data_IF_067381335125
#
_entry.id   IF_067381335125
#
_cell.length_a   1.000
_cell.length_b   1.000
_cell.length_c   1.000
_cell.angle_alpha   90.00
_cell.angle_beta   90.00
_cell.angle_gamma   90.00
#
_symmetry.space_group_name_H-M   'P 1'
#
loop_
_entity.id
_entity.type
_entity.pdbx_description
1 polymer ?
#
# COMPACT_ATOMS: atom_id res chain seq x y z
N UNK A 1 35.10 33.94 1.31
CA UNK A 1 34.75 32.95 2.89
C UNK A 1 33.40 33.74 3.46
N UNK A 2 32.68 33.26 2.92
CA UNK A 2 31.11 33.57 3.23
C UNK A 2 31.00 32.17 4.08
N UNK A 3 30.69 32.44 5.74
CA UNK A 3 30.28 31.66 6.63
C UNK A 3 28.85 31.19 6.56
N UNK A 4 28.31 29.92 6.25
CA UNK A 4 27.07 29.80 6.91
C UNK A 4 26.89 29.26 8.41
N UNK A 5 25.80 30.34 8.94
CA UNK A 5 25.40 29.54 10.10
C UNK A 5 24.38 29.07 9.80
N UNK A 6 24.44 27.92 10.70
CA UNK A 6 22.63 27.30 10.97
C UNK A 6 22.01 28.05 11.54
N UNK A 7 20.79 28.05 10.97
CA UNK A 7 19.68 28.63 11.58
C UNK A 7 18.28 27.63 12.14
N UNK A 8 18.50 27.54 13.21
CA UNK A 8 17.37 26.51 13.60
C UNK A 8 16.36 27.55 14.14
N UNK A 9 15.12 27.49 13.50
CA UNK A 9 13.90 27.87 13.49
C UNK A 9 13.33 27.31 14.68
N UNK A 10 13.45 27.64 16.02
CA UNK A 10 12.32 27.18 17.12
C UNK A 10 11.11 27.59 16.71
N UNK A 11 10.25 26.78 16.84
CA UNK A 11 8.36 27.17 16.70
C UNK A 11 8.07 27.25 17.88
N UNK A 12 7.77 28.75 17.81
CA UNK A 12 6.44 29.53 19.41
C UNK A 12 5.18 28.97 19.81
N UNK A 13 5.63 28.44 20.90
CA UNK A 13 3.84 28.18 21.11
C UNK A 13 3.80 29.28 21.78
N UNK A 14 2.33 29.60 21.08
CA UNK A 14 1.44 30.47 20.92
C UNK A 14 0.00 30.02 21.34
N UNK A 15 0.06 31.08 22.67
CA UNK A 15 -0.85 30.52 23.65
C UNK A 15 -1.90 30.96 22.99
N UNK A 16 -3.23 30.42 23.20
CA UNK A 16 -4.76 30.99 22.52
C UNK A 16 -5.17 31.43 23.74
N UNK A 17 -5.56 32.97 23.52
CA UNK A 17 -6.73 33.19 24.46
C UNK A 17 -7.77 33.49 24.34
N UNK A 18 -8.61 32.71 25.16
CA UNK A 18 -10.18 32.59 25.16
C UNK A 18 -10.88 34.02 25.08
N UNK A 19 -12.10 34.25 24.02
CA UNK A 19 -13.36 35.28 24.22
C UNK A 19 -13.92 34.83 25.29
N UNK A 20 -14.70 36.08 25.53
CA UNK A 20 -15.28 36.04 26.67
C UNK A 20 -17.00 35.83 26.63
N UNK A 21 -17.31 35.21 28.14
CA UNK A 21 -18.65 34.75 27.91
C UNK A 21 -19.77 35.76 27.35
N UNK A 22 -20.42 35.38 26.76
CA UNK A 22 -21.94 35.29 26.29
C UNK A 22 -22.87 34.50 27.27
N UNK A 23 -23.45 34.88 27.90
CA UNK A 23 -24.64 34.10 29.01
C UNK A 23 -25.65 33.76 27.67
N UNK A 24 -25.91 32.25 27.89
CA UNK A 24 -27.01 31.60 27.10
C UNK A 24 -27.92 30.64 28.67
N UNK A 25 -28.85 30.73 28.82
CA UNK A 25 -29.75 30.17 30.01
C UNK A 25 -29.64 28.42 29.14
N UNK A 26 -30.25 28.04 30.69
CA UNK A 26 -30.07 26.56 30.37
C UNK A 26 -31.40 26.41 30.01
N UNK A 27 -31.56 25.87 28.67
CA UNK A 27 -32.84 24.30 28.29
C UNK A 27 -32.99 22.85 28.89
N UNK A 28 -33.88 22.68 29.68
CA UNK A 28 -34.03 21.36 29.88
C UNK A 28 -32.94 20.51 29.13
N UNK A 29 -32.85 19.02 29.62
CA UNK A 29 -32.03 17.81 29.67
C UNK A 29 -33.62 17.10 28.20
N UNK A 30 -32.96 17.12 27.17
CA UNK A 30 -33.85 16.40 25.86
C UNK A 30 -32.94 15.19 26.31
N UNK A 31 -33.43 14.05 26.86
CA UNK A 31 -33.65 12.62 27.14
C UNK A 31 -32.72 12.14 25.46
N UNK A 32 -31.46 11.86 25.37
CA UNK A 32 -31.05 11.35 23.98
C UNK A 32 -30.85 10.28 24.87
N UNK A 33 -31.72 9.60 24.47
CA UNK A 33 -31.55 7.80 24.54
C UNK A 33 -31.44 7.44 23.46
N UNK A 34 -30.46 8.08 22.78
CA UNK A 34 -29.75 7.56 20.94
C UNK A 34 -30.01 5.94 21.25
N UNK A 35 -31.11 5.52 20.54
CA UNK A 35 -30.93 4.52 19.65
C UNK A 35 -30.04 4.20 18.66
N UNK A 36 -29.15 3.29 19.13
CA UNK A 36 -28.82 2.65 17.90
C UNK A 36 -29.69 2.29 16.79
N UNK A 37 -29.51 3.08 15.31
CA UNK A 37 -30.17 2.47 14.48
C UNK A 37 -30.44 1.18 14.49
N UNK A 38 -30.94 0.09 14.27
CA UNK A 38 -30.95 -1.10 13.93
C UNK A 38 -30.21 -1.35 12.81
N UNK A 39 -29.24 -1.57 12.29
CA UNK A 39 -28.47 -1.93 11.25
C UNK A 39 -29.81 -2.63 10.19
N UNK A 40 -30.10 -2.13 9.01
CA UNK A 40 -31.03 -3.05 8.59
C UNK A 40 -30.68 -4.33 7.89
N UNK A 41 -31.13 -5.33 8.23
CA UNK A 41 -30.51 -6.52 7.63
C UNK A 41 -31.34 -6.93 6.32
N UNK A 42 -30.38 -7.28 5.44
CA UNK A 42 -30.68 -7.06 4.11
C UNK A 42 -30.61 -9.03 3.74
N UNK A 43 -31.04 -8.96 2.70
CA UNK A 43 -30.85 -11.10 1.84
C UNK A 43 -29.73 -10.51 0.79
N UNK A 44 -29.03 -11.53 0.60
CA UNK A 44 -28.16 -11.44 -0.71
C UNK A 44 -28.93 -11.86 -1.41
N UNK A 45 -29.96 -11.99 -2.03
CA UNK A 45 -30.75 -11.92 -2.79
C UNK A 45 -31.37 -10.63 -3.40
N UNK A 46 -31.49 -9.64 -2.27
CA UNK A 46 -31.51 -8.19 -2.65
C UNK A 46 -30.54 -7.78 -2.59
N UNK A 47 -29.64 -8.09 -2.68
CA UNK A 47 -27.94 -7.46 -2.54
C UNK A 47 -27.78 -7.98 -4.44
N UNK A 48 -27.97 -8.80 -5.09
CA UNK A 48 -27.91 -9.07 -6.10
C UNK A 48 -28.39 -8.72 -7.06
N UNK A 49 -29.39 -8.03 -6.49
CA UNK A 49 -30.12 -7.01 -7.78
C UNK A 49 -29.18 -5.80 -8.24
N UNK A 50 -28.65 -5.68 -7.17
CA UNK A 50 -27.51 -4.08 -7.37
C UNK A 50 -25.99 -4.77 -7.62
N UNK A 51 -26.17 -5.26 -9.21
CA UNK A 51 -25.04 -5.83 -9.75
C UNK A 51 -24.82 -5.06 -11.02
N UNK A 52 -25.30 -4.36 -11.35
CA UNK A 52 -24.76 -2.86 -12.63
C UNK A 52 -23.76 -1.46 -12.19
N UNK A 53 -23.34 -0.79 -13.12
CA UNK A 53 -22.38 0.03 -12.94
C UNK A 53 -23.02 1.18 -12.14
N UNK A 54 -24.63 1.55 -12.77
CA UNK A 54 -25.34 2.25 -12.13
C UNK A 54 -26.05 2.20 -10.84
N UNK A 55 -25.88 0.77 -10.52
CA UNK A 55 -26.30 0.18 -9.18
C UNK A 55 -25.80 -0.61 -8.94
N UNK A 56 -24.53 -0.32 -7.56
CA UNK A 56 -23.36 -1.54 -7.64
C UNK A 56 -23.40 -1.23 -5.87
N UNK A 57 -23.74 -2.27 -5.26
CA UNK A 57 -23.54 -3.10 -4.18
C UNK A 57 -22.45 -4.65 -3.63
N UNK A 58 -21.82 -4.20 -3.34
CA UNK A 58 -21.01 -5.10 -2.63
C UNK A 58 -21.10 -5.57 -1.20
N UNK A 59 -21.21 -7.00 -0.89
CA UNK A 59 -20.94 -7.65 0.51
C UNK A 59 -19.29 -7.66 0.94
N UNK A 60 -18.81 -6.91 1.88
CA UNK A 60 -17.71 -6.98 2.44
C UNK A 60 -17.95 -7.24 4.04
N UNK A 61 -17.15 -8.24 4.92
CA UNK A 61 -17.16 -9.36 6.09
C UNK A 61 -18.56 -8.56 6.46
N UNK A 62 -19.50 -9.03 5.56
CA UNK A 62 -21.47 -9.34 6.09
C UNK A 62 -21.99 -8.38 6.27
N UNK A 63 -21.58 -6.83 5.61
CA UNK A 63 -21.93 -6.08 5.31
C UNK A 63 -22.29 -5.71 4.28
N UNK A 64 -23.37 -5.06 3.50
CA UNK A 64 -23.57 -4.49 2.07
C UNK A 64 -23.38 -3.29 2.38
N UNK A 65 -22.60 -2.52 0.84
CA UNK A 65 -22.52 -1.46 0.73
C UNK A 65 -22.36 -1.45 -0.49
N UNK A 66 -23.12 0.36 -0.73
CA UNK A 66 -23.01 1.01 -2.01
C UNK A 66 -22.24 1.55 -2.46
N UNK A 67 -21.44 1.01 -3.21
CA UNK A 67 -20.47 1.52 -4.33
C UNK A 67 -20.27 2.12 -4.86
N UNK A 68 -21.36 2.21 -5.96
CA UNK A 68 -21.64 3.03 -7.52
C UNK A 68 -21.14 4.44 -7.36
N UNK A 69 -21.01 5.21 -6.20
CA UNK A 69 -20.05 6.17 -6.88
C UNK A 69 -18.77 5.86 -6.22
N UNK A 70 -18.13 5.30 -5.33
CA UNK A 70 -16.94 5.06 -4.84
C UNK A 70 -16.33 4.22 -6.10
N UNK A 71 -16.72 3.32 -6.61
CA UNK A 71 -16.03 2.58 -7.89
C UNK A 71 -15.20 3.59 -8.83
N UNK A 72 -15.85 4.57 -9.37
CA UNK A 72 -14.91 5.57 -9.84
C UNK A 72 -13.84 6.48 -9.34
N UNK A 73 -14.02 6.22 -8.12
CA UNK A 73 -12.64 7.14 -7.07
C UNK A 73 -11.86 5.85 -6.54
N UNK A 74 -11.80 4.65 -7.18
CA UNK A 74 -11.37 3.99 -6.16
C UNK A 74 -9.84 3.52 -7.05
N UNK A 75 -8.76 3.49 -6.24
CA UNK A 75 -7.23 3.54 -6.77
C UNK A 75 -6.59 2.13 -7.19
N UNK A 76 -7.69 1.47 -6.80
CA UNK A 76 -7.12 -0.27 -7.79
C UNK A 76 -8.36 -0.25 -9.54
N UNK A 77 -8.94 0.80 -9.41
CA UNK A 77 -9.59 1.00 -10.61
C UNK A 77 -11.20 0.59 -10.63
N UNK A 78 -12.35 1.29 -11.10
CA UNK A 78 -13.35 0.87 -10.78
C UNK A 78 -14.34 -0.44 -11.42
N UNK A 79 -13.75 -1.52 -12.70
CA UNK A 79 -13.49 -2.59 -12.99
C UNK A 79 -13.74 -3.57 -11.76
N UNK A 80 -12.65 -4.09 -10.97
CA UNK A 80 -13.01 -4.78 -9.66
C UNK A 80 -13.91 -4.53 -8.95
N UNK A 81 -14.58 -3.64 -8.67
CA UNK A 81 -15.90 -3.21 -8.10
C UNK A 81 -17.11 -4.34 -8.79
N UNK A 82 -17.42 -2.97 -10.05
CA UNK A 82 -18.11 -3.81 -10.56
C UNK A 82 -18.52 -5.32 -11.11
N UNK A 83 -16.55 -5.80 -10.93
CA UNK A 83 -16.82 -7.68 -11.57
C UNK A 83 -17.72 -8.14 -9.99
N UNK A 84 -17.38 -7.65 -9.23
CA UNK A 84 -17.78 -7.93 -7.95
C UNK A 84 -19.64 -7.26 -7.34
N UNK A 85 -19.83 -6.67 -8.25
CA UNK A 85 -21.55 -6.06 -8.08
C UNK A 85 -22.50 -7.32 -7.58
N UNK A 86 -22.95 -6.99 -6.47
CA UNK A 86 -23.64 -7.98 -6.24
C UNK A 86 -23.45 -9.14 -5.64
N UNK A 87 -22.20 -8.94 -5.39
CA UNK A 87 -21.76 -10.42 -4.69
C UNK A 87 -20.88 -10.20 -3.30
N UNK A 88 -20.65 -11.01 -2.56
CA UNK A 88 -19.60 -11.38 -1.33
C UNK A 88 -18.56 -11.15 -1.65
N UNK A 89 -17.81 -10.22 -1.75
CA UNK A 89 -16.41 -10.15 -2.58
C UNK A 89 -15.12 -9.95 -1.21
N UNK A 90 -15.40 -9.95 -0.14
CA UNK A 90 -14.82 -10.24 0.97
C UNK A 90 -13.56 -10.85 0.75
N UNK A 91 -13.60 -12.40 0.18
CA UNK A 91 -12.37 -13.09 -0.11
C UNK A 91 -10.96 -12.35 -1.04
N UNK A 92 -11.61 -12.02 -2.08
CA UNK A 92 -11.01 -11.07 -3.06
C UNK A 92 -10.52 -9.67 -2.43
N UNK A 93 -11.31 -9.28 -1.54
CA UNK A 93 -10.60 -8.08 -0.88
C UNK A 93 -9.64 -8.27 0.68
N UNK A 94 -9.96 -8.95 1.29
CA UNK A 94 -8.83 -9.02 2.19
C UNK A 94 -7.10 -9.08 1.96
N UNK A 95 -7.06 -10.06 0.95
CA UNK A 95 -5.36 -10.45 0.53
C UNK A 95 -4.77 -8.70 0.08
N UNK A 96 -5.74 -8.40 -0.40
CA UNK A 96 -5.43 -7.03 -0.88
C UNK A 96 -5.25 -5.31 0.10
N UNK A 97 -6.79 -5.34 1.12
CA UNK A 97 -6.48 -4.02 1.49
C UNK A 97 -6.78 -4.40 3.08
N UNK A 98 -6.10 -3.59 3.53
CA UNK A 98 -6.03 -3.50 5.38
C UNK A 98 -7.23 -3.24 6.09
N UNK A 99 -8.08 -4.18 6.92
CA UNK A 99 -9.25 -4.59 7.27
C UNK A 99 -9.75 -2.82 7.80
N UNK A 100 -8.84 -2.08 7.90
CA UNK A 100 -9.58 -0.52 8.89
C UNK A 100 -10.00 -0.05 7.61
N UNK A 101 -9.17 0.08 6.26
CA UNK A 101 -10.19 0.73 5.47
C UNK A 101 -11.07 1.13 4.73
N UNK A 102 -12.08 0.24 5.23
CA UNK A 102 -13.07 0.18 5.29
C UNK A 102 -14.29 1.04 5.70
N UNK A 103 -13.53 1.35 7.16
CA UNK A 103 -13.87 2.31 8.54
C UNK A 103 -13.84 3.66 8.01
N UNK A 104 -12.22 3.58 7.02
CA UNK A 104 -12.04 5.30 7.07
C UNK A 104 -12.17 4.91 5.71
N UNK A 105 -12.25 4.38 4.55
CA UNK A 105 -13.17 4.96 3.30
C UNK A 105 -14.38 5.10 2.97
N UNK A 106 -15.22 3.98 3.66
CA UNK A 106 -16.62 3.81 3.54
C UNK A 106 -17.30 4.36 4.60
N UNK A 107 -18.27 5.69 4.51
CA UNK A 107 -18.66 6.04 4.92
C UNK A 107 -20.15 5.53 6.19
N UNK A 108 -20.62 5.40 7.01
CA UNK A 108 -21.81 4.74 7.41
C UNK A 108 -23.04 4.72 6.70
N UNK A 109 -22.63 6.61 5.76
CA UNK A 109 -23.92 6.57 4.71
C UNK A 109 -23.82 5.77 3.43
N UNK A 110 -22.83 4.71 3.16
CA UNK A 110 -22.76 3.89 2.15
C UNK A 110 -23.32 2.73 2.36
N UNK A 111 -22.97 2.02 3.72
CA UNK A 111 -23.57 1.02 4.47
C UNK A 111 -25.03 0.74 4.29
N UNK A 112 -25.70 -0.22 3.91
CA UNK A 112 -26.91 -0.32 3.35
C UNK A 112 -27.32 -1.35 5.00
N UNK A 113 -27.18 -2.14 5.06
CA UNK A 113 -27.21 -2.86 6.14
C UNK A 113 -25.79 -3.58 6.36
N UNK A 114 -26.90 -5.08 7.34
CA UNK A 114 -25.76 -5.91 7.55
C UNK A 114 -26.56 -7.52 6.99
N UNK A 115 -25.76 -7.98 6.19
CA UNK A 115 -26.52 -9.56 4.99
C UNK A 115 -26.88 -10.21 6.25
N UNK A 116 -27.66 -11.16 5.91
CA UNK A 116 -28.02 -12.27 6.78
C UNK A 116 -27.38 -13.33 6.22
N UNK A 117 -26.74 -13.89 7.42
CA UNK A 117 -25.81 -15.11 6.70
C UNK A 117 -26.49 -16.00 6.27
N UNK A 118 -27.72 -16.32 6.83
CA UNK A 118 -28.76 -17.74 6.24
C UNK A 118 -28.87 -17.69 4.81
N UNK A 119 -28.92 -16.46 4.20
CA UNK A 119 -29.20 -16.11 2.33
C UNK A 119 -28.09 -16.14 1.91
N UNK A 120 -27.08 -16.53 2.14
CA UNK A 120 -25.31 -16.02 1.21
C UNK A 120 -25.39 -17.71 0.77
N UNK A 121 -25.81 -18.02 -0.27
CA UNK A 121 -25.54 -18.98 -1.02
C UNK A 121 -24.18 -19.03 -1.76
N UNK A 122 -23.53 -20.49 -2.43
CA UNK A 122 -21.94 -20.65 -3.43
C UNK A 122 -22.15 -19.23 -4.22
N UNK A 123 -23.26 -18.92 -4.97
CA UNK A 123 -23.62 -18.47 -6.35
C UNK A 123 -23.24 -16.59 -6.12
N UNK A 124 -23.39 -16.48 -4.37
CA UNK A 124 -23.73 -15.20 -4.26
C UNK A 124 -22.11 -14.57 -3.54
N UNK A 125 -21.51 -15.94 -3.28
CA UNK A 125 -19.57 -15.82 -2.89
C UNK A 125 -19.08 -15.21 -3.97
N UNK A 126 -18.53 -14.16 -4.51
CA UNK A 126 -17.77 -13.89 -5.40
C UNK A 126 -16.29 -14.73 -5.41
N UNK A 127 -15.91 -15.61 -6.80
CA UNK A 127 -15.55 -16.52 -6.70
C UNK A 127 -13.83 -16.26 -7.00
N UNK A 128 -13.20 -16.40 -5.95
CA UNK A 128 -11.82 -16.32 -6.30
C UNK A 128 -11.48 -16.45 -7.35
N UNK A 129 -10.47 -15.37 -8.35
CA UNK A 129 -9.96 -15.81 -9.48
C UNK A 129 -9.68 -17.58 -9.09
N UNK A 130 -9.86 -18.62 -10.05
CA UNK A 130 -9.30 -19.84 -9.77
C UNK A 130 -7.89 -19.32 -9.93
N UNK A 131 -7.74 -19.54 -8.67
CA UNK A 131 -5.51 -20.40 -8.78
C UNK A 131 -5.51 -21.46 -9.79
N UNK A 132 -5.25 -20.66 -11.16
CA UNK A 132 -4.16 -21.64 -11.71
C UNK A 132 -3.38 -21.67 -11.75
N UNK A 133 -2.79 -23.44 -11.05
CA UNK A 133 -1.78 -23.57 -10.79
C UNK A 133 -0.61 -22.38 -10.88
N UNK A 134 0.28 -21.76 -10.32
CA UNK A 134 0.76 -20.53 -10.85
C UNK A 134 1.26 -20.60 -12.30
N UNK A 135 0.23 -19.86 -13.52
CA UNK A 135 0.43 -20.48 -14.77
C UNK A 135 1.54 -20.59 -15.20
N UNK A 136 1.85 -21.90 -15.28
CA UNK A 136 3.12 -22.32 -16.10
C UNK A 136 2.99 -21.62 -17.31
N UNK A 137 4.22 -20.58 -17.53
CA UNK A 137 4.48 -19.28 -18.09
C UNK A 137 4.29 -19.60 -19.18
N UNK A 138 2.85 -18.93 -19.55
CA UNK A 138 1.82 -18.25 -20.57
C UNK A 138 3.08 -18.29 -22.19
N UNK A 139 3.75 -19.05 -23.29
CA UNK A 139 4.87 -18.80 -23.92
C UNK A 139 4.37 -17.61 -24.39
N UNK A 140 5.20 -16.68 -23.83
CA UNK A 140 5.95 -15.86 -24.98
C UNK A 140 6.78 -16.33 -26.04
N UNK A 141 6.37 -17.16 -27.01
CA UNK A 141 7.32 -17.74 -28.11
C UNK A 141 8.16 -16.18 -28.70
N UNK A 142 9.02 -16.28 -28.18
CA UNK A 142 10.11 -15.59 -28.46
C UNK A 142 10.50 -16.35 -30.23
N UNK A 143 10.24 -15.62 -30.90
CA UNK A 143 10.92 -16.04 -32.02
C UNK A 143 11.91 -15.87 -32.30
N UNK A 144 13.26 -16.34 -31.70
CA UNK A 144 14.46 -16.61 -32.20
C UNK A 144 14.06 -17.50 -33.35
N UNK A 145 14.60 -17.02 -34.60
CA UNK A 145 15.21 -17.19 -35.47
C UNK A 145 15.98 -18.25 -35.28
N UNK A 146 15.90 -19.54 -34.93
CA UNK A 146 16.88 -20.55 -35.40
C UNK A 146 16.35 -21.94 -36.21
N UNK A 147 17.16 -21.92 -37.60
CA UNK A 147 17.31 -23.30 -37.73
C UNK A 147 17.37 -24.83 -37.02
N UNK A 148 17.05 -25.58 -37.26
CA UNK A 148 17.12 -26.86 -36.70
C UNK A 148 16.09 -27.14 -35.18
N UNK A 149 15.45 -27.94 -35.37
CA UNK A 149 14.89 -28.90 -34.90
C UNK A 149 15.19 -29.17 -33.74
N UNK A 150 14.81 -28.91 -32.90
CA UNK A 150 15.06 -29.96 -31.79
C UNK A 150 13.59 -29.06 -30.73
N UNK A 151 12.33 -29.55 -30.88
CA UNK A 151 11.61 -28.92 -29.61
C UNK A 151 12.31 -29.16 -28.23
N UNK A 152 12.87 -28.40 -27.56
CA UNK A 152 13.31 -28.19 -26.51
C UNK A 152 12.17 -28.28 -25.37
N UNK A 153 12.81 -28.98 -24.29
CA UNK A 153 11.41 -29.11 -23.40
C UNK A 153 12.13 -27.81 -22.16
N UNK A 154 11.28 -27.24 -22.04
CA UNK A 154 11.75 -25.86 -21.06
C UNK A 154 11.47 -26.60 -19.59
N UNK A 155 12.56 -26.20 -18.99
CA UNK A 155 12.79 -26.68 -17.46
C UNK A 155 11.76 -25.87 -16.66
N UNK A 156 11.31 -26.37 -15.53
CA UNK A 156 10.17 -25.70 -14.53
C UNK A 156 11.61 -24.43 -14.25
N UNK A 157 10.94 -23.14 -14.26
CA UNK A 157 12.15 -22.33 -13.20
C UNK A 157 12.33 -22.74 -11.48
N UNK A 158 13.46 -22.90 -11.48
CA UNK A 158 13.19 -23.13 -9.91
C UNK A 158 13.98 -22.19 -9.24
N UNK A 159 13.36 -21.54 -7.69
CA UNK A 159 13.62 -20.23 -7.52
C UNK A 159 15.35 -20.53 -6.81
N UNK A 160 16.33 -19.88 -7.41
CA UNK A 160 17.76 -20.18 -6.38
C UNK A 160 17.83 -19.89 -5.16
N UNK A 161 18.58 -20.49 -4.34
CA UNK A 161 18.70 -20.45 -2.70
C UNK A 161 19.20 -19.00 -2.57
N UNK A 162 19.00 -18.53 -1.48
CA UNK A 162 19.24 -16.95 -1.48
C UNK A 162 20.71 -16.58 -1.21
N UNK A 163 21.56 -18.00 -0.65
CA UNK A 163 22.96 -17.35 -0.58
C UNK A 163 23.67 -17.25 -1.96
N UNK A 164 22.61 -17.76 -3.18
CA UNK A 164 23.39 -17.58 -4.17
C UNK A 164 22.59 -16.27 -5.29
N UNK A 165 21.77 -15.14 -4.57
CA UNK A 165 21.56 -14.01 -4.94
C UNK A 165 22.63 -12.83 -4.16
N UNK A 166 23.54 -12.59 -5.50
CA UNK A 166 24.75 -12.14 -5.59
C UNK A 166 24.70 -10.32 -5.25
N UNK A 167 23.41 -9.70 -5.97
CA UNK A 167 22.79 -8.59 -5.83
C UNK A 167 21.45 -8.33 -6.11
N UNK A 168 21.20 -7.15 -5.93
CA UNK A 168 19.44 -6.94 -6.36
C UNK A 168 19.08 -6.90 -7.45
N UNK A 169 19.68 -6.74 -8.40
CA UNK A 169 18.63 -7.17 -9.77
C UNK A 169 18.85 -8.72 -9.63
N UNK A 170 19.37 -9.52 -9.46
CA UNK A 170 19.14 -11.38 -8.98
C UNK A 170 17.53 -11.09 -8.45
N UNK A 171 17.21 -10.65 -7.46
CA UNK A 171 15.77 -10.47 -6.69
C UNK A 171 14.92 -9.83 -8.00
N UNK A 172 15.13 -9.02 -8.67
CA UNK A 172 14.22 -8.42 -9.51
C UNK A 172 14.08 -9.22 -10.81
N UNK A 173 15.34 -10.43 -10.95
CA UNK A 173 14.51 -11.13 -11.88
C UNK A 173 14.31 -12.63 -11.75
N UNK A 174 14.15 -13.10 -10.19
CA UNK A 174 13.32 -14.11 -9.82
C UNK A 174 12.05 -13.79 -9.51
N UNK A 175 11.63 -12.40 -8.84
CA UNK A 175 10.04 -11.87 -8.84
C UNK A 175 9.74 -11.63 -10.01
N UNK A 176 10.78 -11.37 -11.08
CA UNK A 176 9.62 -10.97 -12.54
C UNK A 176 8.84 -12.70 -13.32
N UNK A 177 9.83 -13.68 -12.42
CA UNK A 177 9.53 -15.02 -12.72
C UNK A 177 8.24 -15.85 -12.17
N UNK A 178 8.53 -15.55 -11.01
CA UNK A 178 7.56 -16.14 -9.97
C UNK A 178 6.04 -15.15 -9.15
N UNK A 179 6.68 -13.81 -9.30
CA UNK A 179 5.26 -12.69 -9.63
C UNK A 179 4.08 -13.38 -10.21
N UNK A 180 2.97 -12.66 -9.86
CA UNK A 180 1.55 -12.61 -11.24
C UNK A 180 1.54 -11.72 -11.55
N UNK A 181 1.37 -12.01 -12.38
CA UNK A 181 1.21 -10.55 -13.99
C UNK A 181 1.16 -9.00 -13.21
N UNK A 182 -0.13 -9.35 -12.55
CA UNK A 182 -0.29 -8.10 -11.92
C UNK A 182 0.24 -7.62 -10.65
N UNK A 183 1.05 -8.31 -10.07
CA UNK A 183 1.54 -7.57 -8.76
C UNK A 183 3.23 -7.72 -9.63
N UNK A 184 3.64 -7.83 -10.50
CA UNK A 184 4.33 -7.58 -11.26
C UNK A 184 5.03 -6.23 -11.90
N UNK A 185 3.56 -6.82 -12.71
CA UNK A 185 3.21 -5.51 -13.53
C UNK A 185 2.93 -4.06 -12.68
N UNK A 186 2.49 -4.03 -11.37
CA UNK A 186 2.34 -2.83 -10.04
C UNK A 186 3.37 -2.20 -9.77
N UNK A 187 4.64 -2.93 -9.09
CA UNK A 187 6.21 -2.75 -8.75
C UNK A 187 7.05 -2.34 -9.64
N UNK A 188 6.83 -3.24 -11.50
CA UNK A 188 7.76 -2.98 -11.87
C UNK A 188 7.95 -1.84 -13.01
N UNK A 189 6.54 -1.19 -12.69
CA UNK A 189 6.15 -0.21 -13.84
C UNK A 189 6.43 1.09 -13.30
N UNK A 190 6.68 2.24 -14.46
CA UNK A 190 6.79 3.51 -14.72
C UNK A 190 6.17 4.45 -14.98
N UNK A 191 6.01 6.07 -14.87
CA UNK A 191 5.19 6.53 -15.65
C UNK A 191 5.30 6.58 -17.25
N UNK A 192 4.23 6.28 -17.68
CA UNK A 192 4.24 6.44 -19.08
C UNK A 192 4.78 5.50 -19.92
N UNK A 193 6.32 6.29 -20.93
CA UNK A 193 7.44 5.69 -21.49
C UNK A 193 8.44 5.02 -19.97
N UNK A 194 8.73 5.37 -19.23
CA UNK A 194 9.31 4.70 -18.31
C UNK A 194 10.27 5.31 -18.12
N UNK A 195 10.67 6.76 -18.90
CA UNK A 195 12.05 7.14 -18.86
C UNK A 195 12.88 7.51 -17.94
N UNK A 196 12.17 8.13 -17.20
CA UNK A 196 12.44 8.85 -15.53
C UNK A 196 13.00 7.58 -14.74
N UNK A 197 12.46 6.80 -14.63
CA UNK A 197 12.61 5.32 -13.86
C UNK A 197 14.15 4.39 -14.17
N UNK A 198 14.28 4.39 -15.63
CA UNK A 198 15.66 3.86 -16.25
C UNK A 198 16.63 4.99 -15.88
N UNK A 199 16.38 6.15 -16.32
CA UNK A 199 17.24 8.04 -16.07
C UNK A 199 17.92 7.61 -14.37
N UNK A 200 17.19 7.54 -13.57
CA UNK A 200 17.53 7.59 -12.29
C UNK A 200 18.55 6.79 -11.62
N UNK A 201 18.05 5.27 -12.47
CA UNK A 201 19.59 4.29 -12.60
C UNK A 201 20.55 4.93 -13.23
N UNK A 202 20.13 5.08 -14.46
CA UNK A 202 21.89 5.36 -15.33
C UNK A 202 22.40 6.58 -14.86
N UNK A 203 21.97 7.53 -14.38
CA UNK A 203 22.04 8.84 -13.84
C UNK A 203 23.56 8.34 -12.87
N UNK A 204 23.68 7.54 -12.09
CA UNK A 204 24.35 7.05 -11.28
C UNK A 204 25.90 6.81 -12.12
N UNK A 205 26.00 6.01 -13.17
CA UNK A 205 27.16 5.95 -14.43
C UNK A 205 27.70 7.01 -14.64
N UNK A 206 26.71 8.27 -14.65
CA UNK A 206 28.15 10.20 -15.11
C UNK A 206 28.52 10.13 -13.70
N UNK A 207 28.59 9.43 -12.84
CA UNK A 207 29.30 9.66 -11.71
C UNK A 207 30.56 8.73 -11.78
N UNK A 208 32.07 9.06 -11.39
CA UNK A 208 33.02 8.22 -11.20
C UNK A 208 33.59 8.84 -10.03
N UNK A 209 34.48 7.36 -9.47
CA UNK A 209 35.38 7.45 -8.31
C UNK A 209 36.13 8.09 -8.30
N UNK A 210 36.71 8.63 -7.83
CA UNK A 210 38.54 8.86 -7.31
C UNK A 210 39.16 8.27 -6.24
N UNK A 211 39.20 6.99 -6.09
CA UNK A 211 39.74 6.61 -4.98
C UNK A 211 40.76 6.73 -4.16
N UNK A 212 41.22 7.20 -3.09
CA UNK A 212 42.41 7.82 -2.22
C UNK A 212 43.13 6.59 -2.06
N UNK A 213 44.66 6.42 -2.39
CA UNK A 213 45.16 5.27 -1.91
C UNK A 213 46.18 5.64 -1.04
N UNK A 214 47.02 4.79 -0.47
CA UNK A 214 47.44 4.55 0.51
C UNK A 214 46.54 4.78 2.15
N UNK A 215 45.99 4.59 2.05
CA UNK A 215 44.99 5.07 2.96
C UNK A 215 44.85 3.45 3.94
N UNK A 216 44.82 3.40 5.37
CA UNK A 216 44.35 2.27 5.76
C UNK A 216 42.80 2.25 6.40
N UNK A 217 42.39 0.88 5.26
CA UNK A 217 41.07 1.18 5.18
C UNK A 217 40.86 -0.16 6.26
N UNK A 218 41.76 -0.78 7.02
CA UNK A 218 41.25 -2.34 7.81
C UNK A 218 39.76 -1.90 8.29
N UNK A 219 39.70 -0.88 8.94
CA UNK A 219 38.27 -0.46 9.86
C UNK A 219 37.57 0.33 8.75
N UNK A 220 36.27 0.13 8.87
CA UNK A 220 35.18 0.80 8.08
C UNK A 220 33.88 1.02 9.01
N UNK A 221 33.81 2.14 9.31
CA UNK A 221 32.52 2.55 9.64
C UNK A 221 31.51 3.29 8.82
N UNK A 222 30.35 1.86 8.25
CA UNK A 222 29.32 3.13 7.48
C UNK A 222 28.13 3.31 8.44
N UNK A 223 28.42 3.71 9.66
CA UNK A 223 27.14 4.18 10.79
C UNK A 223 26.80 5.70 10.31
N UNK A 224 25.55 5.68 10.78
CA UNK A 224 25.30 7.38 10.21
C UNK A 224 23.98 7.40 11.41
N UNK A 225 23.29 8.66 11.23
CA UNK A 225 22.23 9.28 11.83
C UNK A 225 20.96 9.53 10.46
N UNK A 226 19.87 9.22 10.43
CA UNK A 226 18.85 9.68 9.47
C UNK A 226 18.24 10.44 10.54
N UNK A 227 17.87 11.84 10.24
CA UNK A 227 16.58 12.44 11.11
C UNK A 227 16.81 12.40 12.69
N UNK A 228 18.22 12.07 12.88
CA UNK A 228 18.64 11.59 14.62
C UNK A 228 17.85 10.59 14.72
N UNK A 229 17.98 9.46 13.88
CA UNK A 229 17.92 8.22 14.29
C UNK A 229 18.93 7.49 13.73
N UNK A 230 19.87 6.41 14.86
CA UNK A 230 21.03 5.85 14.21
C UNK A 230 20.44 4.73 13.57
N UNK A 231 21.22 4.91 12.26
CA UNK A 231 21.41 3.60 11.13
C UNK A 231 22.75 3.38 11.12
N UNK A 232 22.48 1.94 10.97
CA UNK A 232 23.61 1.20 10.76
C UNK A 232 24.30 1.36 9.12
N UNK A 233 23.23 1.82 8.32
CA UNK A 233 24.11 1.88 6.83
C UNK A 233 22.90 3.20 6.62
N UNK A 234 23.77 4.08 5.24
CA UNK A 234 23.10 5.15 4.91
C UNK A 234 22.01 4.92 4.22
N UNK A 235 21.27 4.12 4.53
CA UNK A 235 20.30 4.05 3.47
C UNK A 235 18.75 3.37 4.53
N UNK A 236 17.63 3.63 3.87
CA UNK A 236 16.46 3.29 4.57
C UNK A 236 15.50 1.92 3.53
N UNK A 237 14.08 1.70 3.88
CA UNK A 237 13.42 1.32 3.40
C UNK A 237 12.21 2.29 3.23
N UNK A 238 11.79 2.47 1.90
CA UNK A 238 11.16 3.54 1.51
C UNK A 238 9.58 2.63 1.36
N UNK A 239 8.96 3.62 1.58
CA UNK A 239 7.49 3.72 1.28
C UNK A 239 6.80 2.88 0.21
N UNK A 240 6.30 1.57 0.09
CA UNK A 240 5.84 1.12 -1.08
C UNK A 240 4.89 0.64 -0.45
N UNK A 241 3.44 1.06 -0.92
CA UNK A 241 2.28 0.25 -0.96
C UNK A 241 1.91 -1.22 -1.62
N UNK A 242 1.03 -2.06 -0.78
CA UNK A 242 0.45 -2.88 -1.20
C UNK A 242 1.64 -4.03 -1.23
N UNK A 243 2.53 -4.38 -0.39
CA UNK A 243 3.32 -5.21 0.06
C UNK A 243 2.68 -6.81 -0.32
N UNK A 244 1.85 -6.72 0.29
CA UNK A 244 0.86 -8.49 0.05
C UNK A 244 1.10 -8.42 -1.41
N UNK A 245 0.95 -8.12 -2.50
CA UNK A 245 1.11 -8.29 -3.62
C UNK A 245 2.53 -9.44 -3.88
N UNK A 246 3.21 -8.98 -2.93
CA UNK A 246 4.84 -9.79 -3.47
C UNK A 246 4.37 -10.90 -2.26
N UNK A 247 4.36 -10.97 -1.12
CA UNK A 247 4.29 -11.81 -0.04
C UNK A 247 3.34 -11.49 0.76
N UNK A 248 2.67 -12.76 1.35
CA UNK A 248 1.31 -12.86 2.29
C UNK A 248 1.58 -11.99 3.63
N UNK A 249 2.96 -11.95 4.39
CA UNK A 249 3.56 -11.13 5.90
C UNK A 249 3.68 -9.74 5.03
N UNK A 250 3.64 -9.21 4.01
CA UNK A 250 3.33 -7.67 3.59
C UNK A 250 4.22 -6.70 4.39
N UNK A 251 3.84 -5.76 4.81
CA UNK A 251 4.88 -4.40 4.96
C UNK A 251 5.26 -5.22 6.82
N UNK A 252 4.68 -5.94 6.88
CA UNK A 252 5.13 -6.51 8.80
C UNK A 252 6.28 -7.53 8.50
N UNK A 253 6.63 -8.25 7.50
CA UNK A 253 7.80 -8.81 7.72
C UNK A 253 8.95 -7.62 7.14
N UNK A 254 8.79 -6.27 6.48
CA UNK A 254 9.63 -5.43 6.42
C UNK A 254 9.95 -4.41 7.68
N UNK A 255 9.06 -4.43 8.38
CA UNK A 255 9.04 -3.44 10.36
C UNK A 255 10.74 -4.51 10.66
N UNK A 256 10.16 -6.10 10.65
CA UNK A 256 10.80 -6.91 10.78
C UNK A 256 12.63 -6.86 10.58
N UNK A 257 12.44 -6.67 9.13
CA UNK A 257 13.57 -6.78 8.34
C UNK A 257 14.50 -5.62 8.56
N UNK A 258 13.89 -4.49 8.82
CA UNK A 258 14.78 -2.96 8.85
C UNK A 258 15.15 -3.13 10.12
N UNK A 259 14.34 -3.73 11.58
CA UNK A 259 15.36 -3.59 12.83
C UNK A 259 16.57 -4.34 12.64
N UNK A 260 16.55 -6.42 12.05
CA UNK A 260 17.44 -6.93 11.67
C UNK A 260 18.34 -6.55 11.53
N UNK A 261 18.04 -5.42 10.53
CA UNK A 261 19.06 -4.61 9.36
C UNK A 261 20.08 -4.15 10.05
N UNK A 262 19.34 -2.94 11.29
CA UNK A 262 19.80 -1.84 11.55
C UNK A 262 19.42 -0.28 10.78
N UNK A 263 18.81 -0.70 10.03
CA UNK A 263 18.32 0.59 9.14
C UNK A 263 16.70 1.11 9.35
N UNK A 264 16.64 2.21 8.77
CA UNK A 264 15.01 2.66 9.25
C UNK A 264 14.01 2.52 8.30
N UNK A 265 13.16 2.04 8.66
CA UNK A 265 11.94 1.61 7.43
C UNK A 265 10.43 2.67 7.65
N UNK A 266 10.42 3.51 6.41
CA UNK A 266 9.28 4.39 6.31
C UNK A 266 8.15 3.71 5.42
N UNK A 267 6.84 3.62 7.02
CA UNK A 267 5.52 3.25 6.67
C UNK A 267 4.76 4.10 5.51
N UNK A 268 4.37 3.03 4.31
CA UNK A 268 3.37 3.46 3.65
C UNK A 268 1.80 4.24 4.20
N UNK A 269 1.28 5.39 3.89
CA UNK A 269 0.12 5.56 4.23
C UNK A 269 -1.41 4.68 3.21
N UNK A 270 -0.70 3.87 2.12
CA UNK A 270 -1.82 2.99 1.28
C UNK A 270 -1.05 1.48 1.48
N UNK A 271 -0.54 1.13 2.85
CA UNK A 271 -0.49 0.13 2.99
C UNK A 271 -1.26 -1.43 3.07
N UNK A 272 -0.86 -2.59 2.67
CA UNK A 272 -1.82 -3.38 2.62
C UNK A 272 -2.20 -4.25 4.14
N UNK A 273 -1.41 -3.87 5.25
CA UNK A 273 -1.48 -3.89 6.69
C UNK A 273 -2.44 -2.49 7.47
N UNK A 274 -3.09 -2.34 8.14
CA UNK A 274 -3.57 -1.54 9.11
C UNK A 274 -1.97 -0.62 9.47
N UNK A 275 -2.30 0.43 10.18
CA UNK A 275 -0.55 1.43 10.72
C UNK A 275 -0.73 1.10 12.24
N UNK A 276 -1.71 -0.17 12.90
CA UNK A 276 -1.30 -0.53 14.13
C UNK A 276 -1.22 -1.77 13.96
N UNK A 277 -1.31 -2.89 12.98
CA UNK A 277 -0.84 -4.14 12.49
C UNK A 277 0.43 -3.72 12.71
N UNK A 278 1.17 -2.93 12.03
CA UNK A 278 2.82 -2.45 11.71
C UNK A 278 3.76 -1.47 12.81
N UNK A 279 2.81 -1.24 13.67
CA UNK A 279 3.22 -0.43 14.95
C UNK A 279 3.58 -1.78 16.00
N UNK A 280 2.71 -2.52 15.73
CA UNK A 280 2.51 -3.94 16.79
C UNK A 280 3.76 -5.14 15.92
N UNK A 281 4.08 -4.89 14.87
CA UNK A 281 5.07 -5.57 14.35
C UNK A 281 6.61 -5.09 14.85
N UNK A 282 6.72 -3.74 15.56
CA UNK A 282 7.50 -3.48 15.99
C UNK A 282 8.79 -4.27 17.24
N UNK A 283 10.26 -4.63 16.68
CA UNK A 283 10.73 -4.78 17.96
C UNK A 283 10.73 -3.72 18.89
N UNK A 284 11.19 -3.86 20.09
CA UNK A 284 12.12 -3.21 20.98
C UNK A 284 12.57 -2.43 20.39
N UNK A 285 12.64 -0.93 20.87
CA UNK A 285 13.19 -0.05 20.24
C UNK A 285 13.82 0.01 19.21
N UNK A 286 12.56 -0.08 18.27
CA UNK A 286 12.78 0.06 16.55
C UNK A 286 12.20 1.73 16.61
N UNK A 287 12.79 2.37 15.86
CA UNK A 287 12.33 3.68 15.16
C UNK A 287 12.11 3.53 13.66
N UNK A 288 10.93 4.19 13.35
CA UNK A 288 10.24 4.14 12.20
C UNK A 288 9.88 5.48 11.95
N UNK A 289 9.64 5.32 10.71
CA UNK A 289 9.41 6.58 10.02
C UNK A 289 7.80 6.46 9.21
N UNK A 290 7.30 7.66 8.65
CA UNK A 290 6.15 7.41 7.86
C UNK A 290 5.92 8.64 7.03
N UNK A 291 5.74 7.81 5.47
CA UNK A 291 5.05 8.56 4.75
C UNK A 291 3.55 8.89 4.42
N UNK A 292 3.22 10.14 4.06
CA UNK A 292 2.16 11.10 4.37
C UNK A 292 1.22 11.44 3.49
N UNK A 293 0.47 11.13 2.08
CA UNK A 293 -0.93 11.12 1.91
C UNK A 293 -1.56 12.12 2.56
N UNK A 294 -1.87 13.43 2.29
CA UNK A 294 -3.01 14.27 2.76
C UNK A 294 -4.16 13.91 2.37
N UNK A 295 -5.31 13.78 3.39
CA UNK A 295 -6.29 13.05 2.65
C UNK A 295 -7.11 14.68 2.12
N UNK A 296 -8.12 14.76 1.37
CA UNK A 296 -9.15 15.81 1.57
C UNK A 296 -9.96 16.51 2.39
N UNK A 297 -10.18 15.19 3.27
CA UNK A 297 -10.65 15.29 4.51
C UNK A 297 -9.69 15.24 5.60
N UNK A 298 -9.70 16.62 6.14
CA UNK A 298 -8.09 16.76 7.17
C UNK A 298 -8.74 16.75 8.47
N UNK A 299 -9.37 15.65 9.34
CA UNK A 299 -9.73 14.99 10.31
C UNK A 299 -8.77 13.88 10.07
N UNK A 300 -9.07 13.41 9.25
CA UNK A 300 -8.96 12.08 8.87
C UNK A 300 -6.67 12.34 8.83
N UNK A 301 -6.59 12.92 8.47
CA UNK A 301 -5.21 13.08 8.66
C UNK A 301 -4.93 13.34 9.61
N UNK A 302 -5.70 14.11 9.99
CA UNK A 302 -4.89 14.79 11.67
C UNK A 302 -5.47 13.66 12.68
N UNK A 303 -6.43 12.39 12.74
CA UNK A 303 -6.17 11.66 13.47
C UNK A 303 -4.71 10.60 12.94
N UNK A 304 -4.64 10.30 11.86
CA UNK A 304 -3.42 9.63 11.63
C UNK A 304 -2.27 10.04 11.97
N UNK A 305 -1.77 11.55 11.71
CA UNK A 305 -1.07 12.12 12.18
C UNK A 305 -0.39 11.77 14.09
N UNK A 306 -1.61 12.30 14.57
CA UNK A 306 -1.74 12.59 15.83
C UNK A 306 -1.15 10.56 16.50
N UNK A 307 -1.46 9.64 15.66
CA UNK A 307 -1.48 8.42 15.95
C UNK A 307 -0.40 8.22 15.87
N UNK A 308 0.41 8.58 14.94
CA UNK A 308 2.07 8.08 14.70
C UNK A 308 2.99 9.13 15.74
N UNK A 309 2.28 10.16 15.85
CA UNK A 309 3.06 11.14 16.87
C UNK A 309 3.03 10.51 18.50
N UNK A 310 1.91 9.86 19.00
CA UNK A 310 1.57 9.09 19.53
C UNK A 310 2.13 7.40 19.94
N UNK A 311 2.09 7.05 18.94
CA UNK A 311 3.30 5.64 18.68
C UNK A 311 4.80 6.15 18.54
N UNK A 312 5.24 7.36 18.91
CA UNK A 312 6.69 7.31 19.17
C UNK A 312 7.44 7.34 17.14
N UNK A 313 6.37 7.27 16.28
CA UNK A 313 6.85 7.88 14.41
C UNK A 313 7.56 8.70 14.68
N UNK A 314 9.22 8.46 14.12
CA UNK A 314 10.25 9.75 14.74
C UNK A 314 10.43 10.63 13.21
N UNK A 315 9.58 10.66 12.14
CA UNK A 315 9.37 11.78 11.35
C UNK A 315 8.81 11.19 9.93
N UNK A 316 7.93 12.12 9.75
CA UNK A 316 6.95 12.29 8.71
C UNK A 316 7.33 12.80 7.57
N UNK A 317 7.13 12.48 6.47
CA UNK A 317 7.53 12.22 4.91
C UNK A 317 6.03 12.99 4.26
N UNK A 318 5.62 14.00 4.09
CA UNK A 318 4.75 14.48 3.33
C UNK A 318 5.02 14.41 1.70
N UNK A 319 4.69 13.52 0.99
CA UNK A 319 4.07 12.64 -0.68
C UNK A 319 3.29 13.98 -1.24
N UNK A 320 4.35 14.67 -2.09
CA UNK A 320 3.42 16.09 -2.88
C UNK A 320 3.89 15.89 -4.50
N UNK A 321 4.47 14.78 -5.02
CA UNK A 321 4.40 14.35 -6.66
C UNK A 321 3.38 13.63 -7.01
N UNK A 322 2.61 13.11 -6.05
CA UNK A 322 1.62 12.51 -6.88
C UNK A 322 -0.07 13.04 -6.42
N UNK A 323 -0.24 13.95 -6.49
CA UNK A 323 -1.44 14.66 -6.68
C UNK A 323 -2.78 14.23 -8.10
N UNK A 324 -1.94 13.74 -8.80
CA UNK A 324 -2.77 12.67 -9.76
C UNK A 324 -2.22 11.48 -9.93
N UNK A 325 -2.79 10.25 -10.24
CA UNK A 325 -2.06 9.28 -9.95
C UNK A 325 -1.43 9.53 -11.38
N UNK A 326 -0.04 8.69 -11.82
CA UNK A 326 0.92 8.57 -12.58
C UNK A 326 -0.02 7.02 -13.42
N UNK A 327 0.57 7.90 -14.79
CA UNK A 327 -0.13 6.46 -15.51
C UNK A 327 0.70 5.75 -15.85
N UNK A 328 0.67 4.35 -15.29
CA UNK A 328 1.48 2.70 -15.41
C UNK A 328 0.85 2.05 -16.24
N UNK A 329 1.47 2.00 -17.56
CA UNK A 329 0.59 1.46 -18.74
C UNK A 329 0.61 -0.24 -18.65
N UNK A 330 1.95 -0.80 -18.07
CA UNK A 330 2.00 -2.06 -17.64
C UNK A 330 0.74 -2.42 -16.74
N UNK A 331 1.19 -2.17 -15.79
CA UNK A 331 -0.48 -1.92 -14.99
C UNK A 331 -1.82 -2.03 -15.09
N UNK A 332 -2.19 -1.15 -16.48
CA UNK A 332 -3.30 -0.53 -16.59
C UNK A 332 -3.85 -1.80 -18.14
N UNK A 333 -2.68 -2.53 -19.18
CA UNK A 333 -2.76 -3.55 -19.97
C UNK A 333 -2.91 -4.76 -19.20
N UNK A 334 -2.44 -5.15 -17.62
CA UNK A 334 -2.97 -6.73 -16.91
C UNK A 334 -4.42 -6.49 -16.83
N UNK A 335 -4.65 -4.90 -16.22
CA UNK A 335 -6.09 -4.81 -15.90
C UNK A 335 -7.06 -4.91 -17.18
N UNK A 336 -6.83 -4.71 -18.04
CA UNK A 336 -7.38 -4.86 -19.89
C UNK A 336 -7.36 -6.20 -20.44
N UNK A 337 -6.14 -7.14 -19.83
CA UNK A 337 -6.55 -8.15 -20.61
C UNK A 337 -7.21 -9.57 -19.59
N UNK A 338 -7.54 -8.88 -18.57
CA UNK A 338 -8.62 -9.39 -17.73
C UNK A 338 -10.07 -8.90 -17.83
N UNK A 339 -10.75 -8.29 -19.58
CA UNK A 339 -11.32 -8.47 -19.98
C UNK A 339 -11.94 -9.22 -20.83
#
# INVERSE_FOLDING_TARGET
PFGLKPFWLKWPLASVEEPPNARVSPSPPRSAVAMAEAVPTISMDEVAKHNTKEDCWVVLYGKAYDLTKFARVHPGGAKLIHDSAGLDATALFDPIHPKDIMDKLLKPALTMGAVDPATVKPEHVAKLPEKKPAAAPKKKAAKAAAEDGEEGVVEEFVKPPLNAMLNTFDFESVAREVMEPQAWGYYSSGGDDEITLRDNHLAFQRISMRPRILINVREIDMTTTLLGVPSSLPIYFTATALAKLAHKDGEVAIVKAAKKAGVVYMLPTLSSYTLDEMLEARVPGQELFSQLYVNPERSRTQEYVSKLESAGVRALFVTVDAPQLGRREKDMRNKFTQQ
#
